data_IF_575896722671
#
_entry.id   IF_575896722671
#
_cell.length_a   1.000
_cell.length_b   1.000
_cell.length_c   1.000
_cell.angle_alpha   90.00
_cell.angle_beta   90.00
_cell.angle_gamma   90.00
#
_symmetry.space_group_name_H-M   'P 1'
#
loop_
_entity.id
_entity.type
_entity.pdbx_description
1 polymer ?
#
# COMPACT_ATOMS: atom_id res chain seq x y z
N UNK A 1 -13.22 -16.29 -4.14
CA UNK A 1 -12.16 -16.21 -5.32
C UNK A 1 -11.31 -15.41 -4.14
N UNK A 2 -10.16 -15.41 -4.21
CA UNK A 2 -9.27 -14.71 -2.66
C UNK A 2 -9.08 -13.13 -3.47
N UNK A 3 -8.89 -11.96 -2.32
CA UNK A 3 -9.24 -10.57 -2.71
C UNK A 3 -7.66 -10.46 -2.03
N UNK A 4 -6.75 -9.54 -2.84
CA UNK A 4 -5.66 -8.74 -2.19
C UNK A 4 -5.74 -7.56 -2.74
N UNK A 5 -5.62 -6.63 -1.70
CA UNK A 5 -5.42 -5.13 -1.59
C UNK A 5 -3.73 -4.73 -1.86
N UNK A 6 -3.17 -3.54 -2.94
CA UNK A 6 -1.96 -3.37 -2.97
C UNK A 6 -2.19 -1.92 -2.70
N UNK A 7 -1.28 -1.24 -2.00
CA UNK A 7 -1.42 0.21 -1.63
C UNK A 7 -0.30 0.95 -2.81
N UNK A 8 -0.51 2.04 -3.24
CA UNK A 8 0.79 2.42 -4.35
C UNK A 8 0.66 1.50 -5.41
N UNK A 9 -0.16 1.04 -6.00
CA UNK A 9 0.00 0.37 -7.36
C UNK A 9 0.20 0.62 -8.54
N UNK A 10 -0.34 1.94 -8.49
CA UNK A 10 -0.03 2.64 -9.94
C UNK A 10 1.65 2.10 -10.53
N UNK A 11 2.58 2.39 -10.10
CA UNK A 11 3.57 1.82 -10.16
C UNK A 11 5.00 1.10 -10.04
N UNK A 12 5.93 1.09 -10.47
CA UNK A 12 6.92 0.30 -9.48
C UNK A 12 6.62 -0.81 -8.90
N UNK A 13 7.24 -1.03 -7.92
CA UNK A 13 7.36 -2.16 -6.95
C UNK A 13 5.18 -2.98 -6.60
N UNK A 14 4.91 -1.86 -6.58
CA UNK A 14 3.32 -2.25 -5.81
C UNK A 14 2.49 -2.62 -7.36
N UNK A 15 2.95 -2.02 -8.89
CA UNK A 15 2.38 -2.42 -10.14
C UNK A 15 2.89 -4.00 -9.83
N UNK A 16 3.78 -4.36 -10.01
CA UNK A 16 4.60 -5.49 -9.84
C UNK A 16 3.90 -6.63 -9.12
N UNK A 17 3.63 -6.18 -7.78
CA UNK A 17 2.82 -6.78 -7.24
C UNK A 17 1.67 -7.44 -7.04
N UNK A 18 0.72 -5.94 -7.80
CA UNK A 18 -0.60 -6.38 -8.25
C UNK A 18 -0.46 -7.48 -9.56
N UNK A 19 0.19 -6.91 -10.26
CA UNK A 19 0.26 -8.02 -11.24
C UNK A 19 0.58 -9.54 -11.28
N UNK A 20 1.27 -9.87 -10.28
CA UNK A 20 1.88 -11.05 -9.48
C UNK A 20 0.72 -11.46 -8.80
N UNK A 21 0.05 -11.12 -8.09
CA UNK A 21 -1.09 -11.21 -7.34
C UNK A 21 -2.33 -11.92 -8.54
N UNK A 22 -2.18 -10.96 -9.28
CA UNK A 22 -3.20 -11.12 -10.38
C UNK A 22 -3.26 -12.48 -10.98
N UNK A 23 -2.10 -12.24 -11.53
CA UNK A 23 -1.61 -13.79 -12.05
C UNK A 23 -1.95 -15.18 -11.06
N UNK A 24 -1.71 -15.17 -9.91
CA UNK A 24 -1.80 -16.29 -8.87
C UNK A 24 -3.34 -16.21 -8.54
N UNK A 25 -4.06 -15.83 -9.36
CA UNK A 25 -5.96 -15.95 -9.10
C UNK A 25 -6.21 -14.83 -8.04
N UNK A 26 -5.60 -14.58 -7.61
CA UNK A 26 -6.54 -12.87 -6.90
C UNK A 26 -7.23 -12.15 -7.72
N UNK A 27 -8.08 -12.09 -6.79
CA UNK A 27 -8.95 -10.44 -7.42
C UNK A 27 -7.86 -9.34 -7.01
N UNK A 28 -7.43 -8.12 -8.16
CA UNK A 28 -6.81 -7.37 -7.41
C UNK A 28 -6.88 -6.40 -7.12
N UNK A 29 -6.91 -5.29 -6.10
CA UNK A 29 -7.20 -3.81 -5.90
C UNK A 29 -6.09 -2.91 -6.15
N UNK A 30 -5.93 -2.36 -6.96
CA UNK A 30 -5.19 -1.29 -7.50
C UNK A 30 -5.41 -0.14 -6.63
N UNK A 31 -4.74 0.67 -5.46
CA UNK A 31 -4.71 1.48 -4.72
C UNK A 31 -4.08 2.62 -5.56
N UNK A 32 -4.21 3.85 -5.38
CA UNK A 32 -3.90 5.08 -6.13
C UNK A 32 -4.48 5.90 -5.49
N UNK A 33 -3.36 7.33 -5.19
CA UNK A 33 -4.00 8.58 -4.33
C UNK A 33 -3.62 9.65 -5.90
N UNK A 34 -3.00 9.52 -6.42
CA UNK A 34 -2.65 11.06 -7.56
C UNK A 34 -3.04 10.31 -9.58
N UNK A 35 -2.42 9.14 -9.14
CA UNK A 35 -1.78 8.80 -10.45
C UNK A 35 -2.98 7.76 -10.87
N UNK A 36 -4.39 8.61 -11.46
CA UNK A 36 -5.06 7.27 -12.06
C UNK A 36 -4.80 6.91 -13.20
N UNK A 37 -4.50 7.26 -14.31
CA UNK A 37 -4.16 6.64 -15.60
C UNK A 37 -3.30 5.43 -15.35
N UNK A 38 -2.26 5.83 -15.09
CA UNK A 38 -1.23 4.58 -14.55
C UNK A 38 -2.09 3.14 -13.96
N UNK A 39 -2.21 3.67 -12.95
CA UNK A 39 -3.47 2.55 -12.37
C UNK A 39 -4.26 1.81 -13.07
N UNK A 40 -5.35 3.05 -13.62
CA UNK A 40 -6.39 2.16 -15.16
C UNK A 40 -4.92 1.39 -15.76
N UNK A 41 -4.19 1.71 -16.54
CA UNK A 41 -3.20 0.31 -17.18
C UNK A 41 -2.98 -0.72 -16.64
N UNK A 42 -2.65 -0.51 -14.94
CA UNK A 42 -2.51 -1.67 -14.48
C UNK A 42 -3.45 -2.43 -14.52
N UNK A 43 -4.58 -1.72 -14.03
CA UNK A 43 -6.34 -2.85 -13.81
C UNK A 43 -6.09 -4.18 -15.17
N UNK A 44 -6.35 -2.87 -16.81
CA UNK A 44 -6.56 -3.25 -17.97
C UNK A 44 -5.48 -4.56 -18.28
N UNK A 45 -4.04 -4.35 -17.84
CA UNK A 45 -3.20 -5.13 -17.99
C UNK A 45 -3.34 -6.77 -17.13
N UNK A 46 -4.21 -6.28 -16.04
CA UNK A 46 -4.56 -7.34 -15.36
C UNK A 46 -5.89 -8.21 -15.84
N UNK A 47 -6.73 -7.05 -16.91
CA UNK A 47 -7.67 -7.82 -17.65
C UNK A 47 -7.62 -8.41 -18.69
N UNK A 48 -6.40 -7.78 -19.23
CA UNK A 48 -5.72 -8.56 -20.60
C UNK A 48 -5.29 -9.93 -20.15
N UNK A 49 -4.61 -10.50 -19.07
CA UNK A 49 -4.21 -11.71 -18.40
C UNK A 49 -5.47 -12.55 -17.98
N UNK A 50 -6.58 -12.19 -18.37
CA UNK A 50 -7.47 -12.92 -17.67
C UNK A 50 -7.61 -12.68 -16.43
N UNK A 51 -7.18 -11.79 -15.53
CA UNK A 51 -7.16 -11.32 -14.34
C UNK A 51 -9.00 -10.66 -13.71
N UNK A 52 -8.99 -10.19 -12.31
CA UNK A 52 -9.83 -9.95 -12.55
C UNK A 52 -9.27 -8.58 -11.02
N UNK A 53 -10.18 -7.58 -11.05
CA UNK A 53 -9.80 -6.24 -10.45
C UNK A 53 -10.78 -4.77 -9.98
N UNK A 54 -10.33 -4.11 -8.87
CA UNK A 54 -11.07 -2.64 -9.25
C UNK A 54 -9.59 -1.65 -8.68
N UNK A 55 -10.17 -0.51 -9.37
CA UNK A 55 -9.39 0.60 -9.12
C UNK A 55 -10.30 1.14 -7.36
N UNK A 56 -8.96 1.62 -6.64
CA UNK A 56 -9.38 2.12 -5.52
C UNK A 56 -8.27 3.46 -5.30
N UNK A 57 -8.98 4.54 -5.44
CA UNK A 57 -8.74 5.88 -5.12
C UNK A 57 -8.41 5.94 -3.58
N UNK A 58 -7.30 6.43 -2.75
CA UNK A 58 -7.12 6.37 -1.44
C UNK A 58 -5.78 7.40 -0.90
N UNK A 59 -6.14 8.07 -0.66
CA UNK A 59 -4.56 8.39 0.13
C UNK A 59 -4.55 7.65 1.40
N UNK A 60 -3.42 6.58 1.43
CA UNK A 60 -3.18 5.93 2.89
C UNK A 60 -2.78 6.54 4.28
N UNK A 61 -2.94 7.77 3.79
CA UNK A 61 -2.27 9.38 4.99
C UNK A 61 -3.36 9.26 5.64
N UNK A 62 -4.36 9.20 5.35
CA UNK A 62 -5.61 9.51 5.32
C UNK A 62 -6.56 8.20 5.96
N UNK A 63 -6.85 8.26 7.32
CA UNK A 63 -7.61 7.23 7.94
C UNK A 63 -8.88 7.42 7.44
N UNK A 64 -9.76 8.32 6.88
CA UNK A 64 -11.29 8.38 6.95
C UNK A 64 -11.03 7.67 5.26
N UNK A 65 -9.99 7.98 4.25
CA UNK A 65 -10.09 7.58 3.17
C UNK A 65 -9.83 5.71 3.31
N UNK A 66 -8.67 5.41 4.06
CA UNK A 66 -8.39 4.17 3.94
C UNK A 66 -9.63 3.38 4.83
N UNK A 67 -10.58 3.75 5.45
CA UNK A 67 -11.82 3.29 5.94
C UNK A 67 -12.58 2.72 4.70
N UNK A 68 -12.75 3.91 4.14
CA UNK A 68 -13.73 4.17 2.64
C UNK A 68 -13.40 2.94 2.38
N UNK A 69 -12.21 3.08 1.66
CA UNK A 69 -11.59 2.20 0.00
C UNK A 69 -12.16 0.71 0.64
N UNK A 70 -11.48 0.49 2.22
CA UNK A 70 -11.61 -0.96 2.75
C UNK A 70 -12.95 -1.03 3.04
N UNK A 71 -14.41 -0.15 3.18
CA UNK A 71 -15.23 -0.94 3.15
C UNK A 71 -16.08 -1.10 1.73
N UNK A 72 -15.60 0.01 0.82
CA UNK A 72 -15.77 -0.47 -0.72
C UNK A 72 -15.36 -1.83 -1.14
N UNK A 73 -14.49 -2.34 -0.83
CA UNK A 73 -13.75 -3.50 -1.22
C UNK A 73 -14.31 -4.77 -0.70
N UNK A 74 -14.68 -4.50 0.98
CA UNK A 74 -15.65 -5.39 1.46
C UNK A 74 -16.96 -5.39 0.74
N UNK A 75 -17.60 -4.55 0.20
CA UNK A 75 -19.05 -4.54 -0.78
C UNK A 75 -18.84 -5.18 -1.52
N UNK A 76 -17.52 -4.95 -2.60
CA UNK A 76 -17.80 -5.87 -4.00
C UNK A 76 -17.34 -7.42 -3.75
N UNK A 77 -16.60 -7.33 -2.69
CA UNK A 77 -15.69 -8.94 -2.65
C UNK A 77 -16.04 -9.71 -1.59
N UNK A 78 -16.85 -9.13 -0.20
CA UNK A 78 -17.31 -9.66 0.76
C UNK A 78 -15.66 -10.04 1.55
N UNK A 79 -14.34 -9.97 1.00
CA UNK A 79 -13.33 -10.59 1.72
C UNK A 79 -11.84 -9.92 1.83
N UNK A 80 -11.04 -9.66 2.59
CA UNK A 80 -9.40 -9.19 2.39
C UNK A 80 -8.97 -10.28 3.05
N UNK A 81 -7.95 -10.80 1.47
CA UNK A 81 -6.90 -12.47 2.07
C UNK A 81 -5.70 -11.46 2.35
N UNK A 82 -5.54 -11.09 1.48
CA UNK A 82 -3.98 -9.89 1.63
C UNK A 82 -4.09 -8.53 1.29
N UNK A 83 -3.22 -8.28 2.30
CA UNK A 83 -2.84 -6.87 2.05
C UNK A 83 -1.20 -6.24 1.67
N UNK A 84 -0.70 -5.59 1.06
CA UNK A 84 0.29 -5.34 0.29
C UNK A 84 0.52 -4.22 0.42
N UNK A 85 1.03 -3.58 1.73
CA UNK A 85 1.54 -2.34 2.52
C UNK A 85 2.78 -2.07 1.54
N UNK A 86 2.54 -0.74 0.50
CA UNK A 86 3.56 -0.48 -0.42
C UNK A 86 3.88 1.07 -0.60
N UNK A 87 2.47 1.85 -0.56
CA UNK A 87 2.69 2.85 -0.57
C UNK A 87 3.17 3.89 -0.07
N UNK A 88 4.15 4.57 -0.13
CA UNK A 88 5.40 5.16 0.76
C UNK A 88 6.28 5.92 -0.41
N UNK A 89 6.88 7.39 0.21
CA UNK A 89 7.74 8.43 -0.39
C UNK A 89 8.90 8.16 0.22
N UNK A 90 10.14 8.35 -0.62
CA UNK A 90 11.05 8.71 0.14
C UNK A 90 11.13 10.11 -0.37
N UNK A 91 11.93 10.97 0.47
CA UNK A 91 12.62 12.32 1.29
C UNK A 91 13.81 12.22 1.50
N UNK A 92 15.01 12.56 0.69
CA UNK A 92 16.73 12.32 1.44
C UNK A 92 16.70 13.75 2.01
N UNK A 93 17.31 13.61 2.89
CA UNK A 93 17.58 15.02 3.77
C UNK A 93 18.69 15.01 4.23
N UNK A 94 19.11 15.66 4.61
CA UNK A 94 20.31 15.50 6.12
C UNK A 94 19.92 16.41 7.24
N UNK A 95 19.85 15.35 8.42
CA UNK A 95 19.49 15.80 10.00
C UNK A 95 19.33 17.18 9.97
N UNK A 96 20.54 18.07 9.75
CA UNK A 96 20.84 19.50 10.30
C UNK A 96 19.35 20.00 9.37
N UNK A 97 19.13 19.77 7.94
CA UNK A 97 18.06 20.46 6.88
C UNK A 97 16.68 20.18 7.30
N UNK A 98 16.77 18.58 8.30
CA UNK A 98 15.72 18.09 8.28
C UNK A 98 14.46 19.55 8.74
N UNK A 99 13.36 19.45 7.68
CA UNK A 99 12.31 20.60 8.46
C UNK A 99 11.22 19.93 8.42
N UNK A 100 10.34 19.75 9.64
CA UNK A 100 8.81 19.37 10.34
C UNK A 100 8.02 18.78 8.83
N UNK A 101 7.71 19.18 8.16
CA UNK A 101 6.94 18.99 6.64
C UNK A 101 7.40 17.74 6.31
N UNK A 102 8.69 17.71 6.04
CA UNK A 102 8.92 16.09 5.57
C UNK A 102 9.08 15.17 6.41
N UNK A 103 9.21 15.49 7.89
CA UNK A 103 9.25 14.53 8.72
C UNK A 103 7.66 14.04 8.76
N UNK A 104 7.07 14.86 8.91
CA UNK A 104 5.44 14.51 9.17
C UNK A 104 4.95 13.53 8.16
N UNK A 105 5.39 14.22 6.79
CA UNK A 105 4.71 13.58 5.53
C UNK A 105 5.13 12.16 5.45
N UNK A 106 6.33 11.63 5.73
CA UNK A 106 7.35 10.40 5.58
C UNK A 106 6.51 9.99 6.92
N UNK A 107 6.49 10.16 7.85
CA UNK A 107 5.76 9.24 9.36
C UNK A 107 4.20 9.24 8.89
N UNK A 108 3.07 10.06 8.38
CA UNK A 108 1.92 10.02 8.52
C UNK A 108 1.79 8.91 7.28
N UNK A 109 2.94 8.94 5.89
CA UNK A 109 2.61 7.78 4.66
C UNK A 109 2.99 6.99 5.27
N UNK A 110 4.92 6.54 5.13
CA UNK A 110 4.92 5.29 5.64
C UNK A 110 4.82 4.61 6.35
N UNK A 111 4.42 5.14 7.76
CA UNK A 111 4.83 4.62 9.14
C UNK A 111 2.55 4.79 9.11
N UNK A 112 2.02 5.47 9.46
CA UNK A 112 0.37 5.47 10.12
C UNK A 112 -0.18 5.01 8.66
N UNK A 113 0.04 5.49 7.09
CA UNK A 113 -0.45 4.74 6.40
C UNK A 113 -1.04 3.11 6.36
N UNK A 114 0.61 2.30 6.75
CA UNK A 114 0.31 1.22 6.99
C UNK A 114 -0.28 0.75 8.10
N UNK A 115 -0.58 0.86 9.21
CA UNK A 115 -0.81 0.89 10.66
C UNK A 115 -2.16 0.99 10.13
N UNK A 116 -3.34 1.92 9.40
CA UNK A 116 -4.53 2.43 9.34
C UNK A 116 -4.84 1.14 8.32
N UNK A 117 -4.09 1.24 7.00
CA UNK A 117 -4.22 -0.07 6.14
C UNK A 117 -4.33 -1.17 7.09
N UNK A 118 -3.57 -1.63 7.63
CA UNK A 118 -3.60 -3.07 8.68
C UNK A 118 -4.80 -2.99 9.32
N UNK A 119 -4.72 -2.28 9.85
CA UNK A 119 -6.12 -2.41 10.98
C UNK A 119 -7.45 -2.42 10.02
N UNK A 120 -7.58 -1.73 9.44
CA UNK A 120 -8.80 -2.32 8.63
C UNK A 120 -9.05 -3.37 7.68
N UNK A 121 -7.67 -3.98 7.33
CA UNK A 121 -7.35 -5.05 7.03
C UNK A 121 -7.58 -6.93 8.12
N UNK A 122 -7.04 -6.04 9.30
CA UNK A 122 -7.58 -7.23 10.22
C UNK A 122 -8.62 -7.69 10.61
N UNK A 123 -9.34 -6.18 11.01
CA UNK A 123 -10.94 -6.25 11.02
C UNK A 123 -11.92 -6.95 10.07
N UNK A 124 -11.04 -7.50 9.03
CA UNK A 124 -11.99 -8.26 7.98
C UNK A 124 -11.52 -9.63 8.12
N UNK A 125 -9.85 -9.63 8.25
CA UNK A 125 -9.13 -11.23 8.18
C UNK A 125 -9.44 -11.81 9.67
N UNK A 126 -9.89 -11.12 10.61
CA UNK A 126 -9.89 -11.38 12.41
C UNK A 126 -10.95 -12.80 12.41
N UNK A 127 -12.54 -12.38 11.49
CA UNK A 127 -13.76 -13.16 12.20
C UNK A 127 -13.25 -14.33 11.23
N UNK A 128 -12.52 -14.68 9.84
CA UNK A 128 -12.41 -15.73 9.24
C UNK A 128 -10.70 -16.70 9.84
N UNK A 129 -10.34 -15.70 10.59
CA UNK A 129 -8.72 -16.31 11.29
C UNK A 129 -7.70 -16.56 9.99
N UNK A 130 -8.04 -16.07 9.02
CA UNK A 130 -6.52 -16.23 7.63
C UNK A 130 -6.73 -15.12 7.24
N UNK A 131 -5.71 -14.33 6.76
CA UNK A 131 -5.29 -13.14 5.95
C UNK A 131 -3.74 -12.90 6.15
N UNK A 132 -3.13 -12.38 5.19
CA UNK A 132 -1.78 -12.22 5.07
C UNK A 132 -1.57 -10.49 4.88
N UNK A 133 -0.32 -9.99 6.14
CA UNK A 133 -0.49 -8.53 5.73
C UNK A 133 1.13 -8.97 5.42
N UNK A 134 1.98 -7.55 4.38
CA UNK A 134 3.20 -7.74 4.06
C UNK A 134 3.12 -6.17 3.73
N UNK A 135 4.48 -5.70 4.65
CA UNK A 135 4.75 -4.78 4.87
C UNK A 135 6.35 -4.48 3.88
N UNK A 136 6.38 -3.71 3.22
CA UNK A 136 7.11 -3.27 2.10
C UNK A 136 8.42 -2.24 3.37
N UNK A 137 9.12 -3.16 3.89
CA UNK A 137 10.27 -2.33 4.59
C UNK A 137 11.70 -2.06 3.16
N UNK A 138 12.50 -1.85 3.59
CA UNK A 138 14.15 -1.38 2.87
C UNK A 138 14.93 -1.50 3.44
N UNK A 139 16.09 -1.71 2.78
CA UNK A 139 17.80 -2.04 3.29
C UNK A 139 17.86 -1.07 4.30
N UNK A 140 17.62 0.50 4.11
CA UNK A 140 17.79 1.70 4.39
C UNK A 140 17.06 1.42 6.15
N UNK A 141 16.31 0.56 6.60
CA UNK A 141 15.43 0.54 7.51
C UNK A 141 16.62 -0.75 8.53
N UNK A 142 17.35 -1.15 7.85
CA UNK A 142 18.72 -2.25 8.66
C UNK A 142 20.35 -1.35 8.40
N UNK A 143 20.33 -0.96 7.39
CA UNK A 143 21.96 0.14 6.66
C UNK A 143 21.54 1.42 6.54
N UNK A 144 22.33 2.66 7.49
CA UNK A 144 22.57 3.74 7.49
C UNK A 144 22.89 4.60 6.48
N UNK A 145 22.16 5.30 5.51
CA UNK A 145 22.85 5.85 4.80
C UNK A 145 22.56 7.44 4.87
N UNK A 146 23.50 8.07 4.09
CA UNK A 146 24.08 9.73 4.51
C UNK A 146 22.52 10.31 3.83
N UNK A 147 21.61 10.99 4.30
CA UNK A 147 20.64 12.11 3.92
C UNK A 147 19.39 11.08 4.37
N UNK A 148 19.22 10.14 4.66
CA UNK A 148 17.85 8.82 4.64
C UNK A 148 17.79 8.90 5.96
N UNK A 149 17.93 9.58 7.03
CA UNK A 149 17.57 9.74 8.57
C UNK A 149 15.94 9.36 8.70
N UNK A 150 15.00 10.34 7.92
CA UNK A 150 13.53 9.86 7.88
C UNK A 150 12.87 8.79 7.44
N UNK A 151 13.50 8.61 6.51
CA UNK A 151 13.39 7.26 5.34
C UNK A 151 13.58 6.18 6.36
N UNK A 152 14.98 6.19 6.63
CA UNK A 152 15.61 4.95 7.17
C UNK A 152 14.52 4.41 8.56
N UNK A 153 13.98 5.76 9.52
CA UNK A 153 13.51 5.47 10.69
C UNK A 153 12.25 4.85 10.60
N UNK A 154 11.40 5.26 9.32
CA UNK A 154 10.00 5.01 8.71
C UNK A 154 9.87 3.65 7.92
N UNK A 155 11.13 2.90 7.65
CA UNK A 155 11.48 1.53 7.26
C UNK A 155 12.13 0.79 8.36
N UNK A 156 12.53 0.84 9.33
CA UNK A 156 13.38 0.25 10.81
C UNK A 156 11.63 0.57 11.11
N UNK A 157 10.70 1.23 10.67
CA UNK A 157 9.49 1.23 11.83
C UNK A 157 8.42 -0.14 11.34
N UNK A 158 8.50 -0.63 10.36
CA UNK A 158 7.61 -1.28 9.63
C UNK A 158 8.30 -2.64 9.18
#
# INVERSE_FOLDING_TARGET
MKVAVVTGASRGIGRACALRLARDGYITVVNYAHSEPEAAAVLDEIRAAGGDGMLCRADVSDPAQVAAMMRAVSKAYGQIDVLVNNAGIVKDEYLLMLNKDTLDRCMELNVKGYLYCAQQAVLKMFRRKSGVIINMSSVSGILALPGQCVYSATKGAV
#
